data_IF_640461756226
#
_entry.id   IF_640461756226
#
_cell.length_a   1.000
_cell.length_b   1.000
_cell.length_c   1.000
_cell.angle_alpha   90.00
_cell.angle_beta   90.00
_cell.angle_gamma   90.00
#
_symmetry.space_group_name_H-M   'P 1'
#
loop_
_entity.id
_entity.type
_entity.pdbx_description
1 polymer ?
#
# COMPACT_ATOMS: atom_id res chain seq x y z
N UNK A 1 9.44 -9.05 -17.01
CA UNK A 1 8.98 -8.18 -16.78
C UNK A 1 9.96 -7.30 -15.37
N UNK A 2 10.80 -6.44 -15.84
CA UNK A 2 11.64 -5.46 -14.66
C UNK A 2 10.95 -4.55 -15.59
N UNK A 3 9.84 -4.14 -14.94
CA UNK A 3 9.21 -2.81 -15.15
C UNK A 3 8.74 -1.92 -14.00
N UNK A 4 8.52 -1.18 -14.17
CA UNK A 4 7.50 -0.42 -12.79
C UNK A 4 6.18 -0.67 -12.75
N UNK A 5 5.14 -0.61 -11.90
CA UNK A 5 4.04 -0.97 -11.76
C UNK A 5 2.85 -0.28 -12.65
N UNK A 6 2.80 1.14 -13.27
CA UNK A 6 2.25 1.02 -14.54
C UNK A 6 2.25 0.89 -15.59
N UNK A 7 3.56 0.54 -16.29
CA UNK A 7 3.93 -0.41 -17.41
C UNK A 7 3.75 -1.81 -17.49
N UNK A 8 3.90 -2.28 -16.18
CA UNK A 8 3.10 -3.69 -15.74
C UNK A 8 2.01 -3.38 -16.12
N UNK A 9 1.04 -2.94 -15.76
CA UNK A 9 -0.31 -2.59 -15.54
C UNK A 9 -0.98 -2.74 -17.23
N UNK A 10 -0.12 -1.72 -17.81
CA UNK A 10 -0.66 -1.68 -19.23
C UNK A 10 -0.13 -2.59 -19.90
N UNK A 11 1.17 -3.38 -19.75
CA UNK A 11 0.92 -4.39 -20.84
C UNK A 11 0.11 -5.44 -20.60
N UNK A 12 -0.42 -5.51 -19.21
CA UNK A 12 -1.43 -6.90 -19.41
C UNK A 12 -2.56 -6.35 -19.57
N UNK A 13 -2.73 -4.86 -19.37
CA UNK A 13 -3.88 -4.76 -20.32
C UNK A 13 -4.03 -4.59 -21.75
N UNK A 14 -2.81 -4.32 -22.39
CA UNK A 14 -2.67 -4.45 -23.61
C UNK A 14 -3.15 -6.23 -24.58
N UNK A 15 -2.34 -7.50 -23.14
CA UNK A 15 -2.60 -8.36 -23.86
C UNK A 15 -4.01 -9.13 -23.55
N UNK A 16 -4.85 -8.28 -22.81
CA UNK A 16 -6.55 -8.48 -22.19
C UNK A 16 -6.62 -8.05 -23.39
N UNK A 17 -6.81 -6.78 -24.06
CA UNK A 17 -7.38 -6.37 -25.20
C UNK A 17 -6.94 -6.85 -26.47
N UNK A 18 -6.04 -7.58 -26.90
CA UNK A 18 -5.89 -8.41 -27.57
C UNK A 18 -6.04 -9.89 -27.84
N UNK A 19 -6.72 -10.43 -26.69
CA UNK A 19 -7.21 -12.03 -26.26
C UNK A 19 -5.95 -12.70 -26.50
N UNK A 20 -5.26 -12.33 -25.57
CA UNK A 20 -3.73 -12.94 -25.33
C UNK A 20 -4.07 -13.77 -23.90
N UNK A 21 -4.93 -13.74 -23.32
CA UNK A 21 -5.10 -15.01 -22.23
C UNK A 21 -4.24 -16.40 -22.57
N UNK A 22 -3.35 -16.40 -21.29
CA UNK A 22 -2.80 -17.89 -21.82
C UNK A 22 -1.46 -17.73 -22.66
N UNK A 23 -1.23 -16.54 -23.81
CA UNK A 23 -0.17 -17.00 -24.93
C UNK A 23 1.03 -16.62 -24.12
N UNK A 24 1.42 -15.70 -23.32
CA UNK A 24 2.76 -15.66 -22.47
C UNK A 24 3.06 -16.35 -21.48
N UNK A 25 4.32 -16.13 -21.33
CA UNK A 25 4.61 -16.74 -19.92
C UNK A 25 5.13 -15.46 -18.99
N UNK A 26 4.52 -14.73 -18.07
CA UNK A 26 5.10 -14.08 -17.35
C UNK A 26 6.10 -14.08 -16.80
N UNK A 27 7.24 -13.77 -16.74
CA UNK A 27 8.29 -13.75 -15.53
C UNK A 27 8.71 -12.29 -15.26
N UNK A 28 9.02 -11.91 -13.68
CA UNK A 28 9.13 -10.73 -13.44
C UNK A 28 9.95 -10.25 -12.34
N UNK A 29 9.72 -9.16 -11.96
CA UNK A 29 10.55 -8.68 -10.70
C UNK A 29 9.34 -8.72 -8.97
N UNK A 30 10.44 -8.00 -8.21
CA UNK A 30 9.62 -8.10 -7.02
C UNK A 30 8.56 -6.70 -7.50
N UNK A 31 8.74 -5.59 -8.09
CA UNK A 31 7.71 -4.91 -8.40
C UNK A 31 6.48 -4.37 -8.88
N UNK A 32 6.06 -5.75 -8.98
CA UNK A 32 4.80 -6.38 -9.05
C UNK A 32 4.54 -7.98 -7.80
N UNK A 33 5.21 -8.83 -8.02
CA UNK A 33 5.30 -9.34 -7.70
C UNK A 33 4.82 -9.65 -5.98
N UNK A 34 5.38 -8.80 -5.44
CA UNK A 34 5.01 -7.56 -4.15
C UNK A 34 4.19 -6.77 -3.20
N UNK A 35 3.15 -6.75 -4.71
CA UNK A 35 2.28 -6.42 -4.81
C UNK A 35 0.87 -6.16 -6.16
N UNK A 36 -0.42 -6.39 -5.01
CA UNK A 36 -1.81 -6.82 -5.83
C UNK A 36 -2.15 -5.44 -7.10
N UNK A 37 -1.68 -4.28 -6.92
CA UNK A 37 -2.08 -3.60 -7.93
C UNK A 37 -1.84 -3.26 -9.18
N UNK A 38 -0.74 -3.85 -9.60
CA UNK A 38 -0.39 -4.03 -10.98
C UNK A 38 -1.24 -5.52 -11.83
N UNK A 39 -1.81 -6.16 -10.72
CA UNK A 39 -2.82 -7.50 -11.70
C UNK A 39 -4.08 -6.93 -11.45
N UNK A 40 -4.64 -6.10 -11.18
CA UNK A 40 -5.76 -5.92 -10.06
C UNK A 40 -7.12 -5.79 -11.63
N UNK A 41 -7.94 -6.46 -11.62
CA UNK A 41 -8.96 -6.58 -12.24
C UNK A 41 -8.44 -7.01 -13.79
N UNK A 42 -7.27 -8.03 -13.84
CA UNK A 42 -6.71 -8.48 -14.71
C UNK A 42 -6.41 -9.58 -14.43
N UNK A 43 -6.59 -10.88 -13.31
CA UNK A 43 -6.02 -11.23 -13.17
C UNK A 43 -5.40 -12.69 -14.10
N UNK A 44 -6.60 -12.99 -14.93
CA UNK A 44 -6.64 -14.10 -15.13
C UNK A 44 -5.56 -13.80 -16.62
N UNK A 45 -5.12 -12.41 -16.86
CA UNK A 45 -3.95 -12.42 -17.89
C UNK A 45 -2.86 -12.48 -17.15
N UNK A 46 -2.58 -12.23 -15.85
CA UNK A 46 -1.28 -13.11 -15.23
C UNK A 46 -1.28 -14.18 -14.57
N UNK A 47 -2.26 -15.11 -14.95
CA UNK A 47 -2.37 -16.58 -13.91
C UNK A 47 -1.13 -17.12 -14.67
N UNK A 48 -0.33 -18.04 -13.30
CA UNK A 48 0.75 -18.57 -14.21
C UNK A 48 2.15 -17.63 -14.06
N UNK A 49 2.21 -16.39 -13.57
CA UNK A 49 3.33 -15.50 -13.21
C UNK A 49 4.24 -16.20 -12.68
N UNK A 50 5.86 -16.31 -12.80
CA UNK A 50 6.77 -16.36 -11.86
C UNK A 50 6.96 -15.16 -11.65
N UNK A 51 7.13 -14.66 -10.26
CA UNK A 51 8.36 -13.30 -10.16
C UNK A 51 9.15 -13.50 -9.05
N UNK A 52 10.60 -13.24 -8.82
CA UNK A 52 11.43 -13.05 -8.08
C UNK A 52 11.33 -11.84 -6.93
N UNK A 53 10.81 -12.49 -5.70
CA UNK A 53 11.17 -11.65 -4.76
C UNK A 53 12.04 -11.74 -3.65
N UNK A 54 13.37 -10.79 -3.63
CA UNK A 54 14.27 -10.63 -2.46
C UNK A 54 13.28 -10.84 -1.22
N UNK A 55 14.56 -11.82 -0.28
CA UNK A 55 14.46 -12.24 1.07
C UNK A 55 14.33 -11.11 1.90
N UNK A 56 13.00 -10.78 2.69
CA UNK A 56 12.50 -9.88 3.61
C UNK A 56 12.93 -10.72 4.82
N UNK A 57 13.15 -9.49 5.94
CA UNK A 57 12.51 -9.71 7.44
C UNK A 57 11.99 -8.54 8.25
N UNK A 58 11.26 -8.62 8.87
CA UNK A 58 10.89 -7.71 10.30
C UNK A 58 11.77 -6.90 10.85
N UNK A 59 11.85 -5.96 10.99
CA UNK A 59 12.54 -4.93 12.01
C UNK A 59 11.63 -4.64 13.35
N UNK A 60 12.21 -5.58 14.12
CA UNK A 60 10.94 -5.71 15.77
C UNK A 60 11.45 -4.11 15.90
N UNK A 61 12.71 -3.75 15.94
CA UNK A 61 12.70 -2.26 16.51
C UNK A 61 12.09 -0.89 15.80
N UNK A 62 12.28 -1.20 14.30
CA UNK A 62 11.47 -0.46 13.42
C UNK A 62 9.79 -0.27 13.51
N UNK A 63 9.39 -2.04 13.87
CA UNK A 63 8.19 -1.73 14.12
C UNK A 63 7.22 -1.20 15.28
N UNK A 64 8.12 -1.22 16.32
CA UNK A 64 7.72 -0.58 17.56
C UNK A 64 8.12 0.90 17.50
N UNK A 65 9.39 1.40 16.96
CA UNK A 65 9.27 2.77 16.60
C UNK A 65 8.04 3.40 16.08
N UNK A 66 7.46 2.74 14.67
CA UNK A 66 6.46 3.26 13.85
C UNK A 66 4.88 3.17 14.61
N UNK A 67 4.99 2.20 15.14
CA UNK A 67 3.73 2.04 15.80
C UNK A 67 3.42 2.78 16.89
N UNK A 68 4.32 3.56 17.64
CA UNK A 68 4.50 4.44 18.55
C UNK A 68 4.32 5.77 18.26
N UNK A 69 4.22 6.11 16.72
CA UNK A 69 3.88 7.14 16.75
C UNK A 69 2.37 7.73 16.62
N UNK A 70 2.22 8.15 17.28
CA UNK A 70 0.36 9.30 17.19
C UNK A 70 0.75 10.88 16.71
N UNK A 71 -0.35 11.36 16.12
CA UNK A 71 -0.60 12.81 15.59
C UNK A 71 -0.07 13.82 16.75
N UNK A 72 -0.40 13.45 18.23
CA UNK A 72 0.58 14.04 19.13
C UNK A 72 2.39 14.39 19.05
N UNK A 73 2.87 13.16 18.96
CA UNK A 73 4.16 12.82 19.05
C UNK A 73 5.26 13.09 17.92
N UNK A 74 4.42 12.57 16.72
CA UNK A 74 5.17 12.66 15.41
C UNK A 74 4.74 14.68 14.51
N UNK A 75 5.61 15.26 15.20
CA UNK A 75 5.32 16.52 14.58
C UNK A 75 6.52 17.05 13.58
N UNK A 76 7.45 16.14 13.24
CA UNK A 76 8.79 15.88 12.15
C UNK A 76 8.54 15.97 11.01
N UNK A 77 7.39 14.65 11.00
CA UNK A 77 6.95 13.99 9.69
C UNK A 77 5.19 15.08 8.97
N UNK A 78 6.21 15.82 8.39
CA UNK A 78 5.10 16.75 7.56
C UNK A 78 3.98 16.22 6.78
N UNK A 79 4.25 14.64 6.54
CA UNK A 79 2.91 14.32 5.84
C UNK A 79 2.25 12.96 6.96
N UNK A 80 2.62 13.11 7.80
CA UNK A 80 1.86 12.31 8.81
C UNK A 80 0.73 12.66 9.27
N UNK A 81 -0.06 13.64 8.71
CA UNK A 81 -1.28 13.92 8.82
C UNK A 81 -2.24 13.74 8.06
N UNK A 82 -1.72 13.94 6.64
CA UNK A 82 -2.33 13.57 5.29
C UNK A 82 -2.09 11.75 5.27
N UNK A 83 -1.31 11.08 6.14
CA UNK A 83 -1.21 9.85 6.04
C UNK A 83 -2.11 9.25 7.39
N UNK A 84 -2.61 9.50 8.50
CA UNK A 84 -3.43 9.68 9.34
C UNK A 84 -5.02 9.72 8.35
N UNK A 85 -5.17 10.62 7.75
CA UNK A 85 -6.67 10.81 7.63
C UNK A 85 -6.70 9.96 6.60
N UNK A 86 -5.93 9.46 5.36
CA UNK A 86 -5.68 8.35 4.46
C UNK A 86 -6.21 7.32 4.88
N UNK A 87 -5.29 6.85 5.30
CA UNK A 87 -5.31 5.42 5.89
C UNK A 87 -6.26 4.94 7.49
N UNK A 88 -7.30 5.80 8.09
CA UNK A 88 -7.55 5.65 9.01
C UNK A 88 -9.30 6.43 8.47
N UNK A 89 -9.31 6.82 7.46
CA UNK A 89 -10.75 6.92 6.95
C UNK A 89 -11.29 8.41 7.73
N UNK A 90 -10.21 9.38 8.76
CA UNK A 90 -11.04 10.23 9.61
C UNK A 90 -9.88 11.88 8.93
N UNK A 91 -10.97 12.73 9.48
CA UNK A 91 -10.22 14.29 9.70
C UNK A 91 -10.04 15.31 10.68
N UNK A 92 -8.45 15.37 10.65
CA UNK A 92 -7.97 16.02 11.93
C UNK A 92 -9.04 17.58 10.96
N UNK A 93 -9.56 18.11 12.03
CA UNK A 93 -11.03 19.21 11.93
C UNK A 93 -10.18 20.37 11.27
N UNK A 94 -11.26 20.41 10.44
CA UNK A 94 -11.47 21.58 9.70
C UNK A 94 -11.75 22.88 10.15
N UNK A 95 -10.69 24.12 9.62
CA UNK A 95 -11.41 25.35 9.42
C UNK A 95 -12.22 25.46 8.06
N UNK A 96 -13.54 25.53 8.29
CA UNK A 96 -14.46 25.68 7.49
C UNK A 96 -15.96 24.54 7.69
N UNK A 97 -17.05 25.09 7.82
CA UNK A 97 -18.21 24.63 7.93
C UNK A 97 -18.61 23.26 8.24
N UNK A 98 -19.20 22.89 9.73
CA UNK A 98 -19.20 21.13 9.98
C UNK A 98 -20.33 20.63 9.25
N UNK A 99 -19.69 20.20 8.14
CA UNK A 99 -20.00 18.66 7.62
C UNK A 99 -20.65 17.71 8.66
N UNK A 100 -21.94 17.08 9.03
CA UNK A 100 -22.20 16.13 10.46
C UNK A 100 -21.86 15.25 10.36
N UNK A 101 -21.55 14.35 9.40
CA UNK A 101 -21.34 13.17 8.96
C UNK A 101 -19.80 12.36 8.97
N UNK A 102 -18.66 13.68 9.26
CA UNK A 102 -17.17 13.28 8.50
C UNK A 102 -16.92 12.38 10.31
N UNK A 103 -16.21 11.73 9.96
CA UNK A 103 -15.22 10.81 11.80
C UNK A 103 -14.15 11.77 11.57
N UNK A 104 -14.24 12.41 13.00
CA UNK A 104 -13.24 12.88 13.67
C UNK A 104 -11.72 12.00 13.89
N UNK A 105 -10.78 12.32 13.69
CA UNK A 105 -9.03 11.72 13.92
C UNK A 105 -9.26 11.78 15.99
N UNK A 106 -8.87 10.61 16.31
CA UNK A 106 -8.53 10.20 17.80
C UNK A 106 -7.21 10.76 17.69
N UNK A 107 -6.53 11.59 18.36
CA UNK A 107 -5.24 12.19 18.74
C UNK A 107 -4.23 10.62 19.19
N UNK A 108 -5.04 10.35 19.88
CA UNK A 108 -4.85 8.80 20.83
C UNK A 108 -5.18 7.22 19.60
N UNK A 109 -4.10 6.26 19.69
CA UNK A 109 -4.29 5.26 18.96
C UNK A 109 -5.34 4.85 17.65
N UNK A 110 -4.81 4.03 16.80
CA UNK A 110 -5.54 3.62 16.01
C UNK A 110 -6.73 2.44 16.60
N UNK A 111 -7.90 2.86 16.29
CA UNK A 111 -9.20 2.02 16.80
C UNK A 111 -8.65 0.27 16.73
N UNK A 112 -7.33 -0.19 15.78
CA UNK A 112 -6.59 -1.64 15.64
C UNK A 112 -5.50 -1.76 15.57
N UNK A 113 -4.81 -2.48 16.01
CA UNK A 113 -3.48 -2.43 16.82
C UNK A 113 -3.04 -3.15 15.22
N UNK A 114 -3.98 -3.91 15.00
CA UNK A 114 -3.71 -4.81 13.37
C UNK A 114 -3.19 -4.27 12.08
N UNK A 115 -4.42 -3.24 12.33
CA UNK A 115 -4.01 -2.50 10.37
C UNK A 115 -2.05 -2.00 11.16
N UNK A 116 -2.29 -1.46 11.85
CA UNK A 116 -0.75 -0.59 12.07
C UNK A 116 0.05 -1.42 11.94
N UNK A 117 0.12 -2.45 12.56
CA UNK A 117 1.36 -3.88 12.55
C UNK A 117 0.97 -4.18 10.86
N UNK A 118 0.52 -4.53 10.18
CA UNK A 118 0.39 -4.30 8.91
C UNK A 118 0.74 -3.31 7.94
N UNK A 119 0.95 -1.92 8.42
CA UNK A 119 1.26 -1.24 7.97
C UNK A 119 2.76 -1.27 7.81
N UNK A 120 3.11 -1.16 9.25
CA UNK A 120 4.98 -1.12 9.72
C UNK A 120 5.23 -1.96 9.07
N UNK A 121 4.79 -3.13 9.18
CA UNK A 121 5.56 -4.69 8.24
C UNK A 121 5.86 -4.26 6.73
N UNK A 122 4.75 -4.00 5.99
CA UNK A 122 4.60 -3.22 4.78
C UNK A 122 5.81 -2.19 4.22
N UNK A 123 5.68 -1.31 4.86
CA UNK A 123 6.87 -0.04 5.21
C UNK A 123 8.11 -0.62 5.30
N UNK A 124 7.96 -1.43 6.42
CA UNK A 124 9.84 -2.17 6.71
C UNK A 124 10.09 -2.52 5.55
N UNK A 125 9.49 -3.67 4.71
CA UNK A 125 9.48 -4.54 3.63
C UNK A 125 10.08 -3.80 2.33
N UNK A 126 9.67 -2.50 2.03
CA UNK A 126 10.01 -1.83 1.51
C UNK A 126 11.24 -0.93 1.29
N UNK A 127 11.94 -1.07 2.68
CA UNK A 127 12.93 0.00 3.04
C UNK A 127 14.30 -1.15 3.20
#
# INVERSE_FOLDING_TARGET
MFANEDDIRRILEAAKKTNQTGHFLWIGSDSWGSKISPVYQQEEIAEGAVTILPKRASIDGFDRYFRSRTLANNRRNVWFAEFWEENFGCKLGSHGKRNSNIKKCTVLQPQSTHEVGTYASRVSETA
#
